data_IF_895325463212
#
_entry.id   IF_895325463212
#
_cell.length_a   1.000
_cell.length_b   1.000
_cell.length_c   1.000
_cell.angle_alpha   90.00
_cell.angle_beta   90.00
_cell.angle_gamma   90.00
#
_symmetry.space_group_name_H-M   'P 1'
#
loop_
_entity.id
_entity.type
_entity.pdbx_description
1 polymer ?
#
# COMPACT_ATOMS: atom_id res chain seq x y z
N UNK A 1 -24.45 23.99 7.09
CA UNK A 1 -23.94 24.19 8.56
C UNK A 1 -24.11 25.75 8.32
N UNK A 2 -24.11 26.13 10.01
CA UNK A 2 -24.30 27.15 10.60
C UNK A 2 -23.32 28.15 10.93
N UNK A 3 -21.88 27.40 11.45
CA UNK A 3 -20.60 28.50 11.68
C UNK A 3 -19.18 27.95 10.96
N UNK A 4 -18.80 28.09 10.58
CA UNK A 4 -17.57 27.90 10.15
C UNK A 4 -16.25 28.69 10.49
N UNK A 5 -15.25 28.12 11.30
CA UNK A 5 -13.94 28.76 12.06
C UNK A 5 -13.05 29.73 10.54
N UNK A 6 -12.92 30.87 10.67
CA UNK A 6 -12.01 31.81 9.96
C UNK A 6 -10.76 30.50 9.39
N UNK A 7 -9.93 29.58 10.57
CA UNK A 7 -9.23 28.59 10.09
C UNK A 7 -9.64 27.80 9.20
N UNK A 8 -10.48 27.71 9.10
CA UNK A 8 -11.75 26.78 8.07
C UNK A 8 -11.06 27.55 6.58
N UNK A 9 -11.94 28.59 7.16
CA UNK A 9 -11.39 29.24 5.25
C UNK A 9 -10.29 29.18 4.70
N UNK A 10 -9.09 29.51 5.54
CA UNK A 10 -7.46 29.20 4.92
C UNK A 10 -7.32 28.10 4.70
N UNK A 11 -7.43 26.84 4.99
CA UNK A 11 -7.43 25.83 5.25
C UNK A 11 -8.60 24.63 3.85
N UNK A 12 -9.84 25.74 3.79
CA UNK A 12 -10.95 24.78 2.54
C UNK A 12 -10.47 25.37 1.42
N UNK A 13 -10.51 26.77 1.80
CA UNK A 13 -10.21 28.05 0.52
C UNK A 13 -11.55 28.53 -0.12
N UNK A 14 -12.94 28.28 0.78
CA UNK A 14 -14.07 28.45 0.89
C UNK A 14 -13.92 29.82 1.83
N UNK A 15 -15.15 31.05 1.16
CA UNK A 15 -15.56 31.60 2.52
C UNK A 15 -16.36 30.91 3.12
N UNK A 16 -16.59 31.37 4.49
CA UNK A 16 -17.76 31.12 5.24
C UNK A 16 -19.10 31.83 4.70
N UNK A 17 -19.11 32.27 3.95
CA UNK A 17 -20.72 32.31 3.31
C UNK A 17 -21.04 31.71 2.55
N UNK A 18 -20.17 31.04 1.36
CA UNK A 18 -19.96 30.13 1.16
C UNK A 18 -20.74 28.45 1.39
N UNK A 19 -20.04 28.43 2.48
CA UNK A 19 -20.34 27.20 3.22
C UNK A 19 -21.63 26.99 4.02
N UNK A 20 -21.87 27.85 4.69
CA UNK A 20 -23.48 28.29 5.58
C UNK A 20 -24.38 27.92 4.47
N UNK A 21 -25.21 27.42 5.02
CA UNK A 21 -26.47 27.09 4.06
C UNK A 21 -26.23 25.39 3.31
N UNK A 22 -25.09 25.11 3.19
CA UNK A 22 -24.48 23.84 1.88
C UNK A 22 -24.75 22.62 3.43
N UNK A 23 -24.48 21.49 2.84
CA UNK A 23 -24.57 20.07 3.41
C UNK A 23 -22.95 19.87 3.40
N UNK A 24 -22.19 19.56 4.59
CA UNK A 24 -20.81 19.44 4.44
C UNK A 24 -20.99 18.00 3.32
N UNK A 25 -21.50 16.92 3.54
CA UNK A 25 -21.72 15.89 2.42
C UNK A 25 -21.77 16.25 1.32
N UNK A 26 -21.72 17.55 0.44
CA UNK A 26 -21.50 18.10 -0.78
C UNK A 26 -20.21 17.91 -1.28
N UNK A 27 -19.57 17.96 -0.21
CA UNK A 27 -17.78 18.72 -0.77
C UNK A 27 -17.25 17.13 0.04
N UNK A 28 -17.93 15.75 0.63
CA UNK A 28 -17.07 14.44 0.96
C UNK A 28 -16.60 13.78 -0.50
N UNK A 29 -15.38 13.47 -0.97
CA UNK A 29 -15.51 12.65 -2.69
C UNK A 29 -16.60 11.20 -2.39
N UNK A 30 -16.97 10.84 -3.76
CA UNK A 30 -18.24 10.10 -3.83
C UNK A 30 -18.24 8.92 -3.12
N UNK A 31 -16.45 8.17 -3.08
CA UNK A 31 -16.14 7.12 -2.54
C UNK A 31 -16.19 6.70 -1.22
N UNK A 32 -16.02 7.90 -0.16
CA UNK A 32 -16.27 7.82 1.05
C UNK A 32 -17.15 8.36 1.41
N UNK A 33 -17.84 8.71 1.05
CA UNK A 33 -19.54 9.55 1.61
C UNK A 33 -20.30 8.42 2.09
N UNK A 34 -20.46 7.31 2.04
CA UNK A 34 -21.12 6.01 2.63
C UNK A 34 -20.58 5.67 3.92
N UNK A 35 -19.70 5.74 3.73
CA UNK A 35 -18.91 5.57 5.04
C UNK A 35 -19.00 6.66 6.17
N UNK A 36 -18.64 7.89 5.66
CA UNK A 36 -19.23 8.99 6.63
C UNK A 36 -20.52 9.25 7.13
N UNK A 37 -21.68 8.65 6.34
CA UNK A 37 -23.05 8.71 6.36
C UNK A 37 -23.32 7.46 7.41
N UNK A 38 -22.31 6.66 7.51
CA UNK A 38 -23.13 5.66 8.29
C UNK A 38 -22.09 6.14 9.85
N UNK A 39 -20.88 6.35 10.18
CA UNK A 39 -20.59 7.37 11.04
C UNK A 39 -21.74 8.45 11.57
N UNK A 40 -22.09 9.30 10.70
CA UNK A 40 -22.96 9.73 11.50
C UNK A 40 -24.48 9.58 11.71
N UNK A 41 -24.81 8.62 11.60
CA UNK A 41 -26.17 8.19 11.91
C UNK A 41 -25.81 7.45 12.84
N UNK A 42 -24.67 6.73 13.05
CA UNK A 42 -23.96 6.25 14.65
C UNK A 42 -24.24 7.11 15.50
N UNK A 43 -23.79 8.37 15.20
CA UNK A 43 -23.77 9.90 15.90
C UNK A 43 -25.09 9.71 15.98
N UNK A 44 -25.51 9.98 15.32
CA UNK A 44 -27.50 10.28 15.62
C UNK A 44 -28.16 9.35 16.13
N UNK A 45 -27.92 7.99 16.25
CA UNK A 45 -28.44 6.72 17.24
C UNK A 45 -27.86 6.33 18.49
N UNK A 46 -26.53 6.84 18.56
CA UNK A 46 -25.98 6.98 20.06
C UNK A 46 -25.86 7.82 20.80
N UNK A 47 -25.78 9.26 20.14
CA UNK A 47 -25.07 10.41 20.96
C UNK A 47 -23.66 10.51 21.17
N UNK A 48 -23.03 9.84 20.78
CA UNK A 48 -21.54 9.61 21.57
C UNK A 48 -20.67 10.18 19.95
N UNK A 49 -19.63 10.54 20.60
CA UNK A 49 -18.48 11.63 19.62
C UNK A 49 -17.87 10.58 18.78
N UNK A 50 -17.66 10.81 17.26
CA UNK A 50 -16.53 9.30 16.40
C UNK A 50 -15.61 10.34 15.89
N UNK A 51 -14.39 10.12 14.83
CA UNK A 51 -13.77 10.33 14.50
C UNK A 51 -14.22 9.92 12.70
N UNK A 52 -13.49 10.38 11.93
CA UNK A 52 -13.44 10.35 10.81
C UNK A 52 -12.38 10.99 9.72
N UNK A 53 -11.94 9.67 8.93
CA UNK A 53 -11.32 10.25 7.94
C UNK A 53 -11.56 10.41 6.66
N UNK A 54 -11.53 10.97 5.89
CA UNK A 54 -12.42 11.20 3.85
C UNK A 54 -11.73 11.81 3.41
N UNK A 55 -12.01 12.14 2.09
CA UNK A 55 -11.34 13.11 1.63
C UNK A 55 -12.39 14.13 1.43
N UNK A 56 -11.79 15.87 1.38
CA UNK A 56 -13.09 16.67 1.17
C UNK A 56 -12.62 17.59 0.12
N UNK A 57 -13.42 18.11 -0.68
CA UNK A 57 -13.08 19.31 -1.54
C UNK A 57 -12.61 20.43 -1.23
N UNK A 58 -11.60 20.47 -1.59
CA UNK A 58 -10.88 22.19 -2.16
C UNK A 58 -11.73 23.28 -2.73
N UNK A 59 -11.84 24.54 -2.42
CA UNK A 59 -12.87 25.19 -3.10
C UNK A 59 -11.48 25.45 -4.76
N UNK A 60 -10.30 25.19 -4.97
CA UNK A 60 -9.91 25.17 -6.38
C UNK A 60 -9.90 23.96 -6.96
N UNK A 61 -10.76 22.59 -6.33
CA UNK A 61 -11.03 21.49 -7.12
C UNK A 61 -9.94 20.40 -6.64
N UNK A 62 -9.22 20.48 -5.87
CA UNK A 62 -8.71 19.76 -5.42
C UNK A 62 -9.20 18.43 -4.03
N UNK A 63 -8.48 17.60 -3.88
CA UNK A 63 -8.73 16.89 -2.74
C UNK A 63 -8.49 17.20 -1.59
N UNK A 64 -8.40 17.06 -0.23
CA UNK A 64 -7.45 17.52 0.81
C UNK A 64 -8.01 15.60 1.79
N UNK A 65 -6.87 15.34 2.36
CA UNK A 65 -7.38 14.02 3.32
C UNK A 65 -7.77 15.22 4.61
N UNK A 66 -8.57 14.48 5.35
CA UNK A 66 -9.12 15.51 6.41
C UNK A 66 -9.64 14.07 7.47
N UNK A 67 -9.07 14.45 9.02
CA UNK A 67 -8.63 13.96 9.91
C UNK A 67 -10.13 14.77 10.73
N UNK A 68 -11.46 14.15 11.07
CA UNK A 68 -12.53 14.86 11.48
C UNK A 68 -12.75 14.11 12.87
N UNK A 69 -12.79 14.66 13.92
CA UNK A 69 -13.52 14.82 15.40
C UNK A 69 -14.63 15.29 15.43
N UNK A 70 -15.89 14.58 15.46
CA UNK A 70 -17.40 15.21 15.10
C UNK A 70 -18.21 14.72 16.70
N UNK A 71 -18.26 15.58 17.52
CA UNK A 71 -18.79 15.84 18.92
C UNK A 71 -20.28 16.23 19.08
N UNK A 72 -21.31 15.45 19.14
CA UNK A 72 -22.76 15.93 19.10
C UNK A 72 -22.78 16.97 20.68
N UNK A 73 -23.76 18.38 20.24
CA UNK A 73 -23.74 18.91 21.56
C UNK A 73 -25.20 18.86 21.76
N UNK A 74 -25.63 18.38 22.52
CA UNK A 74 -26.55 18.10 23.69
C UNK A 74 -27.55 19.06 24.29
N UNK A 75 -29.03 19.50 24.00
CA UNK A 75 -29.96 20.86 24.69
C UNK A 75 -30.95 19.45 24.70
N UNK A 76 -31.68 19.47 26.03
CA UNK A 76 -32.92 18.47 26.59
C UNK A 76 -33.07 17.43 26.10
N UNK A 77 -32.09 16.58 26.12
CA UNK A 77 -31.42 15.40 25.32
C UNK A 77 -31.56 14.73 24.27
N UNK A 78 -31.68 16.21 23.08
CA UNK A 78 -31.66 15.87 21.74
C UNK A 78 -30.27 16.59 21.98
N UNK A 79 -29.92 16.47 19.87
CA UNK A 79 -28.65 16.57 19.77
C UNK A 79 -29.20 17.80 18.72
N UNK A 80 -28.52 19.37 19.64
CA UNK A 80 -28.63 20.86 19.27
C UNK A 80 -27.60 20.92 17.70
N UNK A 81 -26.19 20.67 17.92
CA UNK A 81 -25.97 20.44 16.84
C UNK A 81 -24.85 19.72 16.97
N UNK A 82 -23.55 19.67 15.95
CA UNK A 82 -22.72 18.83 15.38
C UNK A 82 -21.58 19.80 15.33
N UNK A 83 -20.74 19.31 16.17
CA UNK A 83 -19.17 20.34 16.49
C UNK A 83 -18.14 19.68 15.57
N UNK A 84 -17.64 19.63 14.50
CA UNK A 84 -16.57 19.29 13.75
C UNK A 84 -14.94 20.11 13.61
N UNK A 85 -14.30 19.02 14.20
CA UNK A 85 -12.73 19.70 14.40
C UNK A 85 -12.14 19.06 13.40
N UNK A 86 -11.87 19.41 11.97
CA UNK A 86 -11.41 19.34 11.39
C UNK A 86 -9.63 19.35 10.98
N UNK A 87 -8.70 18.54 10.84
CA UNK A 87 -7.29 18.26 10.39
C UNK A 87 -6.63 17.93 9.04
N UNK A 88 -6.12 18.87 8.45
CA UNK A 88 -5.65 18.37 7.12
C UNK A 88 -4.28 17.39 7.60
N UNK A 89 -4.38 16.39 7.18
CA UNK A 89 -3.52 15.25 6.45
C UNK A 89 -2.70 14.61 5.41
N UNK A 90 -2.91 15.74 4.61
CA UNK A 90 -3.09 15.36 3.14
C UNK A 90 -1.50 14.95 3.28
N UNK A 91 -0.38 15.91 3.77
CA UNK A 91 1.23 15.46 3.94
C UNK A 91 1.49 14.22 4.05
N UNK A 92 0.83 13.94 5.35
CA UNK A 92 1.32 12.90 6.42
C UNK A 92 0.79 11.63 4.99
N UNK A 93 -0.41 11.69 4.44
CA UNK A 93 -0.89 10.46 3.16
C UNK A 93 -0.03 10.66 2.40
N UNK A 94 0.53 12.26 1.59
CA UNK A 94 1.28 11.75 0.23
C UNK A 94 2.83 11.29 1.14
N UNK A 95 3.32 11.42 2.30
CA UNK A 95 4.53 10.53 2.81
C UNK A 95 4.07 9.22 2.53
N UNK A 96 3.09 8.81 3.43
CA UNK A 96 2.54 6.97 3.94
C UNK A 96 2.67 6.32 2.14
N UNK A 97 1.74 6.82 1.53
CA UNK A 97 1.62 6.57 -0.32
C UNK A 97 3.00 6.44 -0.98
N UNK A 98 4.17 7.65 -0.60
CA UNK A 98 5.28 8.08 -1.38
C UNK A 98 5.88 6.88 -0.74
N UNK A 99 6.29 6.34 0.67
CA UNK A 99 6.88 5.09 1.12
C UNK A 99 6.38 4.27 1.36
N UNK A 100 5.13 3.79 0.93
CA UNK A 100 4.50 2.15 0.81
C UNK A 100 5.29 1.42 0.11
N UNK A 101 5.51 2.27 -1.40
CA UNK A 101 6.33 1.28 -2.81
C UNK A 101 7.57 0.69 -2.26
N UNK A 102 8.49 2.03 -1.46
CA UNK A 102 9.66 1.07 -0.84
C UNK A 102 9.82 0.71 -0.02
N UNK A 103 8.94 0.20 0.65
CA UNK A 103 9.06 -0.46 1.86
C UNK A 103 8.53 -1.66 1.25
N UNK A 104 7.27 -2.06 0.51
CA UNK A 104 6.70 -3.32 -0.57
C UNK A 104 8.04 -4.09 -1.08
N UNK A 105 8.71 -2.89 -1.48
CA UNK A 105 10.47 -3.16 -2.67
C UNK A 105 11.07 -3.91 -1.82
N UNK A 106 11.44 -3.48 -0.52
CA UNK A 106 12.56 -3.85 0.18
C UNK A 106 12.35 -4.96 0.93
N UNK A 107 11.04 -4.85 1.51
CA UNK A 107 10.39 -6.41 2.11
C UNK A 107 10.57 -7.51 0.75
N UNK A 108 10.31 -7.46 -0.20
CA UNK A 108 10.39 -8.59 -1.48
C UNK A 108 11.65 -8.20 -1.74
N UNK A 109 12.52 -7.53 -1.53
CA UNK A 109 14.23 -7.72 -2.39
C UNK A 109 15.18 -8.53 -0.65
N UNK A 110 14.27 -8.68 0.38
CA UNK A 110 14.54 -9.26 1.36
C UNK A 110 14.15 -10.98 1.43
N UNK A 111 13.05 -10.85 1.27
CA UNK A 111 12.15 -12.11 0.83
C UNK A 111 13.14 -12.93 -0.87
N UNK A 112 13.86 -12.27 -1.65
CA UNK A 112 14.07 -12.70 -2.65
C UNK A 112 15.79 -13.33 -2.26
N UNK A 113 16.12 -12.46 -1.17
CA UNK A 113 17.70 -12.65 -0.72
C UNK A 113 17.88 -13.95 0.26
N UNK A 114 16.82 -14.02 1.14
CA UNK A 114 16.36 -15.29 1.66
C UNK A 114 16.38 -16.68 0.89
N UNK A 115 15.83 -16.64 0.18
CA UNK A 115 15.39 -17.68 -0.81
C UNK A 115 16.97 -17.93 -1.73
N UNK A 116 17.54 -17.02 -2.21
CA UNK A 116 18.77 -16.98 -2.52
C UNK A 116 19.99 -17.78 -1.73
N UNK A 117 19.78 -17.30 -0.75
CA UNK A 117 20.71 -18.25 0.43
C UNK A 117 20.47 -19.18 0.75
N UNK A 118 18.70 -19.70 0.92
CA UNK A 118 18.58 -21.02 1.42
C UNK A 118 19.42 -22.03 0.13
N UNK A 119 19.25 -21.51 -1.52
CA UNK A 119 18.85 -22.21 -2.69
C UNK A 119 20.39 -22.50 -2.51
N UNK A 120 21.51 -21.43 -2.52
CA UNK A 120 23.10 -21.68 -2.27
C UNK A 120 23.53 -22.70 -1.35
N UNK A 121 23.25 -22.55 0.04
CA UNK A 121 23.11 -23.25 1.07
C UNK A 121 22.88 -24.94 0.71
N UNK A 122 21.22 -25.27 0.57
CA UNK A 122 21.28 -26.25 -0.66
C UNK A 122 22.11 -26.97 -1.87
N UNK A 123 22.68 -26.41 -2.44
CA UNK A 123 23.46 -26.46 -3.41
C UNK A 123 25.08 -26.95 -2.86
N UNK A 124 25.29 -26.39 -2.14
CA UNK A 124 26.69 -26.80 -1.18
C UNK A 124 26.16 -27.99 -0.97
N UNK A 125 25.02 -28.09 0.10
CA UNK A 125 24.80 -29.69 0.78
C UNK A 125 25.12 -30.66 -0.15
N UNK A 126 24.05 -30.35 -1.57
CA UNK A 126 24.05 -31.33 -2.42
C UNK A 126 25.86 -31.51 -3.48
N UNK A 127 26.35 -30.78 -3.44
CA UNK A 127 27.54 -30.92 -4.00
C UNK A 127 28.56 -31.79 -3.20
N UNK A 128 28.49 -31.45 -1.93
CA UNK A 128 29.49 -32.51 -0.83
C UNK A 128 28.97 -34.05 -0.75
N UNK A 129 27.20 -33.95 -0.65
CA UNK A 129 26.41 -35.46 -1.21
C UNK A 129 27.34 -36.29 -2.46
N UNK A 130 26.83 -35.38 -3.32
CA UNK A 130 27.86 -35.85 -4.49
C UNK A 130 29.18 -36.19 -4.47
N UNK A 131 29.89 -35.71 -4.06
CA UNK A 131 31.55 -36.14 -3.26
C UNK A 131 31.43 -37.34 -2.42
N UNK A 132 30.54 -37.08 -1.87
CA UNK A 132 30.48 -38.42 -0.56
C UNK A 132 30.05 -39.47 -1.42
N UNK A 133 29.00 -39.69 -2.41
CA UNK A 133 28.42 -40.53 -3.57
C UNK A 133 29.08 -41.41 -4.20
N UNK A 134 30.35 -40.17 -4.68
CA UNK A 134 31.18 -40.60 -5.96
C UNK A 134 32.41 -42.26 -5.53
N UNK A 135 31.88 -42.48 -3.91
CA UNK A 135 32.98 -43.54 -3.31
C UNK A 135 32.35 -45.31 -4.20
N UNK A 136 31.36 -45.25 -5.04
CA UNK A 136 30.45 -46.77 -5.74
C UNK A 136 30.99 -45.97 -7.27
N UNK A 137 31.97 -47.50 -7.86
CA UNK A 137 32.89 -47.19 -8.73
C UNK A 137 31.21 -47.14 -10.13
N UNK A 138 30.62 -47.54 -9.86
CA UNK A 138 29.59 -47.33 -11.17
C UNK A 138 28.94 -45.78 -11.36
N UNK A 139 29.63 -44.52 -10.16
CA UNK A 139 29.30 -43.73 -10.33
C UNK A 139 29.99 -42.70 -11.53
N UNK A 140 30.79 -42.89 -11.06
CA UNK A 140 32.27 -42.43 -12.10
C UNK A 140 31.90 -42.41 -13.65
N UNK A 141 31.66 -43.77 -13.77
CA UNK A 141 31.65 -44.14 -15.60
C UNK A 141 30.35 -43.34 -15.78
N UNK A 142 29.43 -43.17 -15.42
CA UNK A 142 28.15 -42.79 -15.31
C UNK A 142 27.93 -41.16 -16.00
N UNK A 143 28.92 -40.67 -14.94
CA UNK A 143 29.32 -38.99 -15.14
C UNK A 143 30.15 -38.64 -15.69
N UNK A 144 30.96 -39.14 -16.04
CA UNK A 144 32.05 -39.39 -17.07
C UNK A 144 31.35 -39.06 -18.23
N UNK A 145 30.19 -39.85 -18.97
CA UNK A 145 29.68 -40.11 -19.76
C UNK A 145 28.36 -39.11 -19.84
N UNK A 146 27.99 -38.44 -19.37
CA UNK A 146 27.12 -37.13 -19.20
C UNK A 146 28.13 -36.40 -19.64
N UNK A 147 29.16 -36.05 -19.03
CA UNK A 147 29.84 -34.88 -19.33
C UNK A 147 30.67 -34.76 -20.25
N UNK A 148 31.17 -36.19 -21.65
CA UNK A 148 31.18 -36.34 -22.70
C UNK A 148 30.26 -35.79 -23.66
N UNK A 149 28.69 -35.77 -23.05
CA UNK A 149 27.55 -35.38 -23.77
C UNK A 149 27.86 -34.52 -24.18
N UNK A 150 27.86 -33.56 -22.82
CA UNK A 150 27.72 -32.14 -22.60
C UNK A 150 28.39 -31.43 -23.26
N UNK A 151 29.56 -31.75 -23.58
CA UNK A 151 30.40 -31.06 -24.02
C UNK A 151 29.92 -31.48 -25.73
N UNK A 152 29.78 -32.50 -26.29
CA UNK A 152 29.49 -32.47 -27.47
C UNK A 152 28.21 -31.35 -27.82
N UNK A 153 27.23 -31.60 -26.80
CA UNK A 153 25.95 -30.83 -27.73
C UNK A 153 26.51 -29.18 -27.16
N UNK A 154 27.69 -28.82 -26.53
CA UNK A 154 27.99 -27.79 -26.69
C UNK A 154 28.69 -27.51 -27.75
N UNK A 155 29.78 -28.50 -28.36
CA UNK A 155 30.23 -28.42 -29.68
C UNK A 155 29.00 -28.22 -30.94
N UNK A 156 28.25 -28.96 -31.07
CA UNK A 156 27.40 -28.86 -31.89
C UNK A 156 26.78 -27.46 -31.84
N UNK A 157 26.37 -26.69 -30.71
CA UNK A 157 25.35 -25.44 -30.73
C UNK A 157 26.53 -24.46 -31.17
N UNK A 158 27.56 -24.68 -31.11
CA UNK A 158 28.63 -24.02 -31.20
C UNK A 158 28.78 -23.64 -32.81
N UNK A 159 28.99 -25.23 -33.46
CA UNK A 159 29.32 -25.41 -35.04
C UNK A 159 27.82 -24.54 -35.92
N UNK A 160 26.87 -24.58 -35.00
CA UNK A 160 25.25 -24.59 -35.38
C UNK A 160 25.26 -22.64 -35.83
N UNK A 161 25.90 -22.27 -34.76
CA UNK A 161 26.02 -20.86 -34.74
C UNK A 161 27.33 -19.95 -35.39
N UNK A 162 27.66 -20.92 -36.08
CA UNK A 162 28.55 -20.44 -37.28
C UNK A 162 28.29 -20.14 -38.65
N UNK A 163 27.66 -18.71 -38.82
CA UNK A 163 27.08 -18.76 -40.38
C UNK A 163 27.84 -19.70 -41.32
N UNK A 164 27.72 -20.76 -42.25
CA UNK A 164 28.44 -20.97 -43.37
C UNK A 164 28.41 -19.64 -44.61
N UNK A 165 29.72 -19.21 -44.48
CA UNK A 165 29.77 -18.37 -45.60
C UNK A 165 29.18 -18.85 -46.95
#
# INVERSE_FOLDING_TARGET
MEYVSPSCEALLGYLSSEHIGSLAFDFIHPHDLAAVEDKYMKIIQFKQPCEAEFRYRHANGSWLYVDAQITPVMEKNEIKYLVVVARDITKEKQKEINLAPLDNRMRFEQSVNMIKQELECAKKYMEQTELERSSSYHMENTWFEIKELEKKIQELLMRAKSPTK
#
